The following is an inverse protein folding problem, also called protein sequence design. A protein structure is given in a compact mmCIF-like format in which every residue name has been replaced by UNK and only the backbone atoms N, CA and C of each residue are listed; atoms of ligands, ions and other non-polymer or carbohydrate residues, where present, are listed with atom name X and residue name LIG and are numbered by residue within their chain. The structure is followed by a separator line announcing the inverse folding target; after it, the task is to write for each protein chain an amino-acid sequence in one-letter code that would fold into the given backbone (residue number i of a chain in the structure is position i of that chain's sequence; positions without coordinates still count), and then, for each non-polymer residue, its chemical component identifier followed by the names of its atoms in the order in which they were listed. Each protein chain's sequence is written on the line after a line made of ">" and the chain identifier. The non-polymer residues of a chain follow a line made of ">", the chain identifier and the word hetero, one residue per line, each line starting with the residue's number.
data_IF_972968580120
#
_entry.id   IF_972968580120
#
_cell.length_a   1.000
_cell.length_b   1.000
_cell.length_c   1.000
_cell.angle_alpha   90.00
_cell.angle_beta   90.00
_cell.angle_gamma   90.00
#
_symmetry.space_group_name_H-M   'P 1'
#
loop_
_entity.id
_entity.type
_entity.pdbx_description
1 polymer ?
#
# COMPACT_ATOMS: atom_id res chain seq x y z
N UNK A 1 12.21 8.76 8.33
CA UNK A 1 12.69 10.03 9.00
C UNK A 1 12.02 11.48 8.31
N UNK A 2 10.92 11.82 8.45
CA UNK A 2 10.46 12.81 7.54
C UNK A 2 8.76 13.72 7.87
N UNK A 3 8.59 13.73 9.47
CA UNK A 3 7.47 14.35 9.81
C UNK A 3 7.80 15.38 10.79
N UNK A 4 8.84 15.28 11.25
CA UNK A 4 9.51 15.80 12.75
C UNK A 4 9.92 17.39 13.13
N UNK A 5 9.98 18.23 11.71
CA UNK A 5 10.52 19.56 11.82
C UNK A 5 9.63 20.49 12.04
N UNK A 6 8.95 20.27 11.54
CA UNK A 6 7.63 21.44 12.15
C UNK A 6 7.32 21.45 14.26
N UNK A 7 7.71 22.43 14.50
CA UNK A 7 7.39 23.05 15.59
C UNK A 7 5.89 22.92 16.05
N UNK A 8 5.24 22.22 15.27
CA UNK A 8 3.48 21.87 15.07
C UNK A 8 3.13 20.91 16.15
N UNK A 9 3.94 19.57 16.54
CA UNK A 9 3.64 18.73 17.49
C UNK A 9 4.50 18.01 17.62
N UNK A 10 4.49 17.89 19.00
CA UNK A 10 5.66 17.54 20.17
C UNK A 10 5.88 16.33 19.55
N UNK A 11 7.60 15.81 18.95
CA UNK A 11 7.81 14.74 18.91
C UNK A 11 7.41 13.22 19.92
N UNK A 12 7.05 13.82 21.67
CA UNK A 12 6.24 12.08 21.42
C UNK A 12 4.89 12.01 20.91
N UNK A 13 4.51 13.19 21.03
CA UNK A 13 3.28 12.59 20.03
C UNK A 13 3.47 12.41 18.60
N UNK A 14 4.58 12.43 18.01
CA UNK A 14 4.35 12.15 16.59
C UNK A 14 4.93 10.52 16.57
N UNK A 15 5.53 10.37 17.26
CA UNK A 15 6.00 8.58 17.79
C UNK A 15 4.85 7.65 17.88
N UNK A 16 4.17 8.15 18.56
CA UNK A 16 2.97 7.19 19.20
C UNK A 16 2.04 7.84 18.00
N UNK A 17 1.63 8.54 17.07
CA UNK A 17 0.84 8.88 15.37
C UNK A 17 1.22 7.90 14.55
N UNK A 18 2.76 7.79 14.47
CA UNK A 18 3.75 7.20 13.59
C UNK A 18 3.83 5.40 13.78
N UNK A 19 3.75 4.96 15.48
CA UNK A 19 3.29 3.94 15.32
C UNK A 19 1.96 2.92 15.54
N UNK A 20 0.93 3.88 16.40
CA UNK A 20 -0.36 3.27 15.75
C UNK A 20 -0.68 2.70 14.61
N UNK A 21 -0.60 3.38 13.33
CA UNK A 21 -1.16 2.61 12.15
C UNK A 21 -0.15 1.58 11.87
N UNK A 22 1.33 1.76 11.93
CA UNK A 22 2.33 0.50 11.64
C UNK A 22 1.71 -0.65 12.71
N UNK A 23 1.54 -0.85 13.93
CA UNK A 23 0.98 -1.68 14.84
C UNK A 23 -0.24 -2.55 14.44
N UNK A 24 -1.05 -1.29 13.55
CA UNK A 24 -2.16 -1.76 13.88
C UNK A 24 -2.43 -2.44 12.26
N UNK A 25 -1.54 -1.80 11.27
CA UNK A 25 -1.16 -2.88 9.80
C UNK A 25 -0.51 -4.23 9.94
N UNK A 26 0.03 -4.49 11.08
CA UNK A 26 1.14 -5.74 11.54
C UNK A 26 0.34 -6.65 12.29
N UNK A 27 -0.43 -6.03 13.46
CA UNK A 27 -1.60 -6.66 13.85
C UNK A 27 -2.94 -7.37 12.44
N UNK A 28 -3.24 -6.51 11.77
CA UNK A 28 -4.19 -6.61 10.56
C UNK A 28 -3.26 -7.62 9.99
N UNK A 29 -2.39 -7.61 9.35
CA UNK A 29 -1.19 -8.76 8.69
C UNK A 29 -1.42 -10.10 9.33
N UNK A 30 -0.80 -9.92 10.67
CA UNK A 30 -0.70 -11.10 11.21
C UNK A 30 -1.68 -11.83 11.52
N UNK A 31 -3.20 -11.47 11.86
CA UNK A 31 -4.50 -12.14 11.74
C UNK A 31 -5.07 -11.87 10.35
N UNK A 32 -4.64 -11.63 9.58
CA UNK A 32 -4.89 -11.72 7.91
C UNK A 32 -4.74 -13.43 8.17
N UNK A 33 -3.17 -13.82 8.20
CA UNK A 33 -2.55 -14.80 7.67
C UNK A 33 -3.17 -16.10 8.88
N UNK A 34 -3.85 -15.88 9.83
CA UNK A 34 -4.14 -16.95 10.74
C UNK A 34 -5.89 -17.19 10.45
N UNK A 35 -6.16 -16.80 9.51
CA UNK A 35 -8.06 -16.53 8.95
C UNK A 35 -7.86 -17.82 8.03
N UNK A 36 -7.06 -18.12 6.99
CA UNK A 36 -6.96 -18.89 5.71
C UNK A 36 -7.08 -20.52 6.30
N UNK A 37 -8.25 -20.73 6.66
CA UNK A 37 -8.94 -22.45 6.71
C UNK A 37 -9.13 -22.74 5.88
N UNK A 38 -10.01 -22.68 5.21
CA UNK A 38 -10.69 -22.78 3.83
C UNK A 38 -10.07 -22.14 2.65
N UNK A 39 -8.88 -22.28 2.06
CA UNK A 39 -8.91 -21.23 0.89
C UNK A 39 -9.40 -21.97 -0.36
N UNK A 40 -10.34 -21.48 -1.50
CA UNK A 40 -10.33 -22.06 -2.44
C UNK A 40 -9.23 -21.58 -3.46
N UNK A 41 -8.59 -23.11 -4.48
CA UNK A 41 -7.43 -22.04 -5.37
C UNK A 41 -7.31 -20.93 -5.69
N UNK A 42 -8.13 -20.27 -6.22
CA UNK A 42 -8.72 -18.96 -6.83
C UNK A 42 -7.54 -17.96 -5.23
N UNK A 43 -8.09 -17.79 -4.67
CA UNK A 43 -7.62 -17.32 -3.19
C UNK A 43 -5.89 -17.55 -2.95
N UNK A 44 -5.72 -18.87 -2.88
CA UNK A 44 -4.41 -19.42 -2.95
C UNK A 44 -3.42 -19.00 -4.52
N UNK A 45 -3.88 -18.72 -5.36
CA UNK A 45 -2.97 -17.77 -6.49
C UNK A 45 -2.91 -16.48 -6.58
N UNK A 46 -4.39 -15.96 -6.03
CA UNK A 46 -3.90 -14.81 -5.52
C UNK A 46 -2.75 -14.22 -4.50
N UNK A 47 -3.21 -14.87 -3.31
CA UNK A 47 -1.80 -14.82 -1.91
C UNK A 47 -0.88 -14.44 -2.65
N UNK A 48 -0.46 -16.18 -3.45
CA UNK A 48 1.25 -16.43 -4.04
C UNK A 48 1.65 -15.74 -5.29
N UNK A 49 0.63 -15.20 -5.62
CA UNK A 49 0.82 -13.14 -6.55
C UNK A 49 1.02 -12.39 -5.84
N UNK A 50 1.05 -12.06 -4.77
CA UNK A 50 0.95 -11.36 -3.66
C UNK A 50 1.96 -11.03 -2.82
N UNK A 51 2.31 -12.67 -2.59
CA UNK A 51 3.75 -12.58 -1.96
C UNK A 51 4.84 -12.84 -2.24
N UNK A 52 4.59 -13.12 -3.98
CA UNK A 52 5.57 -12.72 -4.60
C UNK A 52 6.18 -11.31 -5.14
N UNK A 53 4.90 -10.75 -5.19
CA UNK A 53 5.55 -8.96 -5.35
C UNK A 53 6.20 -8.42 -4.31
N UNK A 54 5.55 -9.21 -3.35
CA UNK A 54 6.16 -8.49 -1.72
C UNK A 54 7.44 -8.98 -1.63
N UNK A 55 7.90 -10.16 -1.84
CA UNK A 55 9.33 -10.86 -1.86
C UNK A 55 10.14 -10.09 -3.00
N UNK A 56 9.94 -9.44 -3.88
CA UNK A 56 10.20 -9.00 -5.31
C UNK A 56 10.83 -7.63 -5.04
N UNK A 57 9.28 -6.38 -3.98
CA UNK A 57 9.67 -5.31 -3.21
C UNK A 57 10.75 -5.39 -2.05
N UNK A 58 10.44 -6.46 -1.36
CA UNK A 58 11.57 -6.32 -0.36
C UNK A 58 12.98 -6.86 -0.83
N UNK A 59 13.32 -7.74 -1.56
CA UNK A 59 14.99 -7.75 -2.40
C UNK A 59 15.59 -7.02 -3.07
N UNK A 60 14.57 -6.10 -3.95
CA UNK A 60 14.92 -4.86 -4.67
C UNK A 60 15.16 -3.93 -3.66
N UNK A 61 14.59 -3.25 -2.81
CA UNK A 61 14.89 -2.48 -1.83
C UNK A 61 15.76 -2.82 -0.95
N UNK A 62 16.25 -3.37 -0.40
CA UNK A 62 17.09 -4.16 0.30
C UNK A 62 18.98 -4.14 -0.98
N UNK A 63 18.42 -4.61 -2.03
CA UNK A 63 19.72 -4.28 -2.83
C UNK A 63 19.98 -2.48 -3.31
N UNK A 64 18.74 -1.99 -3.52
CA UNK A 64 19.16 -0.71 -3.58
C UNK A 64 20.03 0.24 -2.21
N UNK A 65 19.05 -0.24 -1.52
CA UNK A 65 19.73 0.11 -0.31
C UNK A 65 21.40 -0.29 0.06
N UNK A 66 21.33 -1.43 -0.26
CA UNK A 66 23.01 -2.34 -0.05
C UNK A 66 23.82 -1.58 -0.73
N UNK A 67 23.26 -1.22 -2.21
CA UNK A 67 24.60 -1.25 -3.46
C UNK A 67 24.39 0.74 -3.37
N UNK A 68 23.44 1.41 -3.57
CA UNK A 68 23.33 2.45 -3.80
C UNK A 68 23.80 3.55 -2.37
N UNK A 69 23.58 3.33 -1.00
CA UNK A 69 23.63 4.07 -0.21
C UNK A 69 25.01 3.09 0.39
N UNK A 70 24.96 2.22 0.63
CA UNK A 70 26.26 1.35 1.14
C UNK A 70 27.44 1.08 0.50
N UNK A 71 27.74 1.48 -0.93
CA UNK A 71 28.57 1.05 -1.62
C UNK A 71 28.80 2.25 -2.57
N UNK A 72 28.14 3.32 -2.46
CA UNK A 72 28.07 4.87 -3.17
C UNK A 72 27.80 4.19 -4.98
N UNK A 73 26.77 3.46 -5.19
CA UNK A 73 26.33 2.79 -7.04
C UNK A 73 26.21 4.19 -7.41
N UNK A 74 26.69 4.86 -8.71
CA UNK A 74 26.06 5.92 -9.53
C UNK A 74 25.90 5.58 -10.64
N UNK A 75 24.88 6.31 -11.24
CA UNK A 75 24.59 6.32 -12.87
C UNK A 75 23.61 5.81 -13.25
N UNK A 76 23.53 5.26 -14.34
CA UNK A 76 22.19 4.32 -15.12
C UNK A 76 21.90 3.45 -14.37
N UNK A 77 23.07 2.41 -13.50
CA UNK A 77 22.61 1.11 -12.76
C UNK A 77 22.07 1.11 -11.82
N UNK A 78 22.33 2.71 -11.00
CA UNK A 78 21.40 2.86 -10.20
C UNK A 78 19.99 3.84 -9.94
N UNK A 79 19.48 4.06 -11.26
CA UNK A 79 18.83 4.68 -11.45
C UNK A 79 18.19 3.02 -11.54
N UNK A 80 18.74 2.34 -12.38
CA UNK A 80 17.59 1.01 -12.49
C UNK A 80 17.31 0.03 -11.33
N UNK A 81 18.27 -0.06 -10.73
CA UNK A 81 18.01 -0.58 -9.31
C UNK A 81 17.11 0.03 -8.34
N UNK A 82 16.73 1.38 -8.09
CA UNK A 82 15.72 2.59 -7.62
C UNK A 82 14.70 2.11 -8.17
N UNK A 83 14.44 1.75 -9.62
CA UNK A 83 13.32 1.74 -10.25
C UNK A 83 12.54 0.53 -9.57
N UNK A 84 13.24 -0.66 -9.71
CA UNK A 84 12.45 -2.02 -9.28
C UNK A 84 11.65 -2.26 -7.72
N UNK A 85 12.36 -1.37 -7.09
CA UNK A 85 11.13 -1.63 -5.54
C UNK A 85 9.95 -0.54 -6.21
N UNK A 86 9.79 0.27 -6.90
CA UNK A 86 8.83 1.47 -7.39
C UNK A 86 7.78 0.46 -8.21
N UNK A 87 8.42 -0.70 -9.36
CA UNK A 87 7.94 -1.24 -9.95
C UNK A 87 6.89 -2.46 -9.31
N UNK A 88 7.27 -2.85 -8.51
CA UNK A 88 6.46 -3.90 -7.08
C UNK A 88 5.17 -3.13 -6.79
N UNK A 89 4.83 -1.98 -6.94
CA UNK A 89 3.61 -1.33 -6.40
C UNK A 89 2.87 -1.31 -7.77
N UNK A 90 2.99 -1.43 -9.15
CA UNK A 90 2.79 -1.36 -10.40
C UNK A 90 1.88 -2.98 -10.13
N UNK A 91 3.01 -3.63 -9.79
CA UNK A 91 2.42 -5.20 -9.21
C UNK A 91 1.46 -5.30 -8.50
N UNK A 92 1.59 -5.19 -7.64
CA UNK A 92 0.77 -4.93 -6.38
C UNK A 92 -1.29 -4.48 -6.78
N UNK A 93 -0.92 -3.42 -7.62
CA UNK A 93 -2.24 -2.82 -8.63
C UNK A 93 -2.64 -3.61 -9.07
N UNK A 94 -1.40 -4.84 -9.93
CA UNK A 94 -1.72 -5.56 -11.30
C UNK A 94 -2.18 -6.72 -10.73
N UNK A 95 -2.11 -7.30 -9.07
CA UNK A 95 -2.55 -9.03 -8.71
C UNK A 95 -3.81 -8.16 -8.14
N UNK A 96 -4.27 -7.12 -7.65
CA UNK A 96 -5.58 -6.74 -7.46
C UNK A 96 -6.58 -6.52 -8.63
N UNK A 97 -5.95 -6.20 -10.14
CA UNK A 97 -6.94 -6.12 -11.19
C UNK A 97 -7.10 -7.81 -11.22
N UNK A 98 -5.96 -8.63 -11.14
CA UNK A 98 -6.61 -9.81 -11.41
C UNK A 98 -7.31 -10.50 -10.80
N UNK A 99 -7.37 -10.02 -9.15
CA UNK A 99 -8.72 -10.64 -8.04
C UNK A 99 -9.87 -10.44 -9.27
N UNK A 100 -10.36 -8.93 -9.46
CA UNK A 100 -11.76 -8.60 -9.98
C UNK A 100 -11.51 -9.13 -10.92
N UNK A 101 -10.79 -9.82 -11.84
CA UNK A 101 -10.99 -10.14 -13.38
C UNK A 101 -10.93 -11.98 -13.37
N UNK A 102 -10.65 -12.60 -11.54
CA UNK A 102 -11.10 -14.02 -11.58
C UNK A 102 -12.59 -14.33 -11.24
N UNK A 103 -12.31 -13.26 -9.83
CA UNK A 103 -13.79 -13.00 -8.78
C UNK A 103 -14.99 -13.28 -10.10
N UNK A 104 -15.77 -14.81 -9.99
CA UNK A 104 -16.88 -15.31 -10.59
C UNK A 104 -18.09 -14.80 -10.26
N UNK A 105 -18.86 -14.13 -8.78
CA UNK A 105 -19.62 -13.65 -8.55
C UNK A 105 -19.66 -11.95 -8.67
N UNK A 106 -20.49 -11.58 -9.17
CA UNK A 106 -20.67 -10.53 -10.03
C UNK A 106 -20.66 -9.02 -8.82
N UNK A 107 -21.25 -9.56 -8.16
CA UNK A 107 -21.46 -8.63 -6.66
C UNK A 107 -20.44 -8.89 -5.65
N UNK A 108 -19.24 -9.67 -5.68
CA UNK A 108 -17.74 -9.44 -5.09
C UNK A 108 -17.03 -8.49 -6.22
N UNK A 109 -17.23 -8.80 -7.07
CA UNK A 109 -16.49 -8.16 -8.37
C UNK A 109 -17.28 -6.57 -8.34
N UNK A 110 -18.09 -6.47 -8.04
CA UNK A 110 -18.25 -4.96 -7.93
C UNK A 110 -18.20 -4.48 -6.39
N UNK A 111 -17.65 -5.30 -5.52
CA UNK A 111 -17.51 -4.81 -4.40
C UNK A 111 -16.19 -4.55 -4.30
N UNK A 112 -14.66 -5.38 -4.76
CA UNK A 112 -13.51 -5.21 -5.15
C UNK A 112 -13.75 -3.66 -5.71
N UNK A 113 -14.31 -3.69 -7.09
CA UNK A 113 -14.37 -2.31 -7.85
C UNK A 113 -14.46 -1.08 -7.37
N UNK A 114 -15.29 -0.74 -6.29
CA UNK A 114 -15.76 -0.17 -5.06
C UNK A 114 -14.55 -0.10 -4.36
N UNK A 115 -14.01 -0.47 -3.80
CA UNK A 115 -12.84 -0.42 -2.69
C UNK A 115 -11.47 -0.21 -3.47
N UNK A 116 -11.62 -0.85 -4.48
CA UNK A 116 -10.35 0.26 -5.12
C UNK A 116 -10.77 1.39 -5.86
N UNK A 117 -12.43 2.23 -5.92
CA UNK A 117 -12.38 3.41 -6.36
C UNK A 117 -12.23 4.14 -5.20
N UNK A 118 -12.91 3.68 -4.23
CA UNK A 118 -12.71 4.52 -2.66
C UNK A 118 -10.79 4.99 -2.34
N UNK A 119 -10.10 3.64 -3.11
CA UNK A 119 -8.59 4.18 -2.27
C UNK A 119 -8.06 4.90 -2.75
N UNK A 120 -8.60 4.90 -4.44
CA UNK A 120 -7.82 5.34 -5.34
C UNK A 120 -8.76 6.98 -5.12
N UNK A 121 -9.34 7.24 -5.38
CA UNK A 121 -10.25 8.56 -4.54
C UNK A 121 -9.66 9.50 -3.04
N UNK A 122 -9.21 8.19 -1.97
CA UNK A 122 -8.74 8.53 -1.05
C UNK A 122 -7.43 9.67 -1.38
N UNK A 123 -6.14 7.98 -2.22
CA UNK A 123 -4.92 8.37 -2.09
C UNK A 123 -4.93 9.76 -3.47
N UNK A 124 -5.80 9.54 -4.66
CA UNK A 124 -5.19 10.93 -5.31
C UNK A 124 -5.91 12.35 -4.48
N UNK A 125 -6.70 12.49 -3.97
CA UNK A 125 -7.12 13.64 -3.57
C UNK A 125 -6.06 14.31 -2.19
N UNK A 126 -5.58 13.20 -1.55
CA UNK A 126 -4.36 13.55 -0.54
C UNK A 126 -3.15 13.86 -1.17
N UNK A 127 -2.55 12.89 -2.30
CA UNK A 127 -1.86 12.77 -3.29
C UNK A 127 -1.64 14.61 -3.31
N UNK A 128 -2.94 14.98 -4.18
CA UNK A 128 -3.30 16.26 -5.07
C UNK A 128 -2.82 17.55 -3.81
N UNK A 129 -3.84 17.91 -2.88
CA UNK A 129 -4.00 18.44 -1.52
C UNK A 129 -2.31 19.03 -1.52
N UNK A 130 -1.83 17.35 -0.92
CA UNK A 130 -0.23 17.20 -0.52
C UNK A 130 0.69 18.10 -1.85
N UNK A 131 0.50 17.89 -2.50
CA UNK A 131 1.07 18.47 -4.07
C UNK A 131 0.99 20.03 -3.95
N UNK A 132 -0.15 20.28 -3.86
CA UNK A 132 -0.08 21.64 -3.89
C UNK A 132 0.42 22.38 -2.69
N UNK A 133 0.27 21.99 -1.60
CA UNK A 133 1.01 22.31 0.26
C UNK A 133 2.34 22.39 -0.36
N UNK A 134 2.76 21.51 -1.06
CA UNK A 134 4.17 21.52 -1.12
C UNK A 134 4.92 22.19 -2.22
N UNK A 135 3.92 22.66 -3.17
CA UNK A 135 4.02 23.80 -4.22
C UNK A 135 4.15 25.08 -3.64
N UNK A 136 3.16 25.28 -2.74
CA UNK A 136 3.26 26.36 -1.99
C UNK A 136 4.82 26.57 -0.94
N UNK A 137 5.14 25.61 -0.64
CA UNK A 137 6.33 25.63 0.36
C UNK A 137 5.37 25.68 2.11
N UNK A 138 4.43 25.47 1.82
CA UNK A 138 3.25 24.97 3.38
C UNK A 138 3.79 23.63 4.04
N UNK A 139 4.11 22.84 3.51
CA UNK A 139 4.49 21.44 4.06
C UNK A 139 5.80 21.20 3.39
N UNK A 140 6.68 20.28 4.49
CA UNK A 140 7.56 19.74 3.89
C UNK A 140 7.65 18.38 2.55
N UNK A 141 8.30 18.24 1.41
CA UNK A 141 7.70 17.73 0.65
C UNK A 141 8.02 15.34 1.18
N UNK A 142 7.24 14.93 0.83
CA UNK A 142 7.03 13.61 1.06
C UNK A 142 7.57 12.66 0.27
N UNK A 143 8.17 11.43 0.48
CA UNK A 143 8.53 10.58 -0.81
C UNK A 143 7.30 9.90 -1.17
N UNK A 144 7.30 10.00 -2.39
CA UNK A 144 6.07 9.73 -3.66
C UNK A 144 5.64 8.26 -3.14
N UNK A 145 6.54 7.37 -2.60
CA UNK A 145 6.18 6.05 -2.63
C UNK A 145 4.97 5.63 -1.32
N UNK A 146 4.87 6.95 -0.72
CA UNK A 146 3.44 6.63 0.49
C UNK A 146 2.02 6.75 -0.40
N UNK A 147 2.05 7.32 -1.39
CA UNK A 147 0.90 7.41 -2.21
C UNK A 147 0.25 6.28 -2.50
N UNK A 148 0.93 5.10 -2.96
CA UNK A 148 0.32 3.51 -3.12
C UNK A 148 0.34 3.17 -1.86
N UNK A 149 1.02 3.66 -0.81
CA UNK A 149 1.11 3.07 0.69
C UNK A 149 -0.82 3.25 1.13
N UNK A 150 -0.95 4.52 0.81
CA UNK A 150 -2.12 5.05 1.49
C UNK A 150 -3.55 4.37 0.52
N UNK A 151 -3.02 4.17 -0.51
CA UNK A 151 -3.76 3.56 -1.36
C UNK A 151 -4.08 1.75 -1.08
N UNK A 152 -3.30 1.03 -0.25
CA UNK A 152 -3.96 -0.15 -0.13
C UNK A 152 -4.57 0.16 1.48
N UNK A 153 -4.55 1.21 2.23
CA UNK A 153 -5.06 1.45 3.36
C UNK A 153 -6.59 1.80 3.00
N UNK A 154 -6.47 2.49 2.11
CA UNK A 154 -7.65 2.89 0.91
C UNK A 154 -8.42 1.70 0.54
N UNK A 155 -8.08 0.38 0.66
CA UNK A 155 -8.97 -0.81 0.36
C UNK A 155 -9.73 -1.18 1.35
N UNK A 156 -9.21 -0.96 2.79
CA UNK A 156 -9.66 -1.73 3.88
C UNK A 156 -10.58 -0.45 4.48
N UNK A 157 -10.54 0.96 3.93
CA UNK A 157 -11.85 1.98 4.59
C UNK A 157 -13.00 1.37 3.36
N UNK A 158 -12.60 1.32 1.96
CA UNK A 158 -13.80 0.40 1.50
C UNK A 158 -14.49 -1.01 1.51
N UNK A 159 -13.60 -1.68 2.29
CA UNK A 159 -14.47 -2.93 2.91
C UNK A 159 -15.20 -2.70 3.88
N UNK A 160 -14.76 -1.15 4.58
CA UNK A 160 -15.54 -0.87 5.76
C UNK A 160 -16.83 -0.34 5.02
N UNK A 161 -16.42 0.73 4.45
CA UNK A 161 -18.34 1.11 3.50
C UNK A 161 -19.00 0.38 2.80
N UNK A 162 -18.13 -1.32 2.28
CA UNK A 162 -18.74 -2.36 1.93
C UNK A 162 -19.52 -2.93 3.09
N UNK A 163 -19.20 -3.01 4.36
CA UNK A 163 -19.45 -3.69 5.64
C UNK A 163 -20.88 -3.12 5.73
N UNK A 164 -20.82 -1.45 5.79
CA UNK A 164 -22.01 -0.94 5.98
C UNK A 164 -22.65 -1.16 4.89
N UNK A 165 -22.71 -1.07 4.65
CA UNK A 165 -23.56 -0.68 2.94
C UNK A 165 -24.21 -1.84 2.68
N UNK A 166 -24.03 -3.23 2.85
CA UNK A 166 -23.99 -4.32 1.88
C UNK A 166 -23.99 -5.63 2.89
N UNK A 167 -23.45 -5.19 3.99
CA UNK A 167 -23.45 -6.20 5.13
C UNK A 167 -21.83 -7.45 4.97
N UNK A 168 -21.47 -7.29 4.11
CA UNK A 168 -20.30 -7.94 3.85
C UNK A 168 -18.40 -6.79 3.41
N UNK A 169 -17.47 -7.01 3.61
CA UNK A 169 -16.19 -6.49 3.74
C UNK A 169 -15.72 -6.86 2.27
N UNK A 170 -16.75 -7.99 1.67
CA UNK A 170 -15.86 -8.34 0.27
C UNK A 170 -14.53 -8.88 0.74
N UNK A 171 -14.30 -9.79 1.08
CA UNK A 171 -13.47 -11.10 1.71
C UNK A 171 -13.23 -11.97 0.50
N UNK A 172 -11.87 -11.99 0.66
CA UNK A 172 -11.41 -12.55 -0.80
C UNK A 172 -11.69 -14.11 -0.32
N UNK A 173 -12.37 -15.25 -1.40
CA UNK A 173 -13.29 -16.01 -1.43
C UNK A 173 -12.54 -17.34 -2.31
#
# INVERSE_FOLDING_TARGET
>A
MFVWKSDAINTTTAYVLATIPVSLMVFAFVKGLSLSKDNSLATHRYLLRMALTMAFYLITLMLAEHFIDGRGLTGPVAALLAFLPGLSFAGVVWVFGGLIMEEKDEFFRMLYVRQGLIATGISFTLAAIWGFLETYRIVEPVAAFWWPTIWCLGLGVGAIFNKIKYGTYGEIR
#
